data_IF_625641479128
#
_entry.id   IF_625641479128
#
_cell.length_a   1.000
_cell.length_b   1.000
_cell.length_c   1.000
_cell.angle_alpha   90.00
_cell.angle_beta   90.00
_cell.angle_gamma   90.00
#
_symmetry.space_group_name_H-M   'P 1'
#
loop_
_entity.id
_entity.type
_entity.pdbx_description
1 polymer ?
#
# COMPACT_ATOMS: atom_id res chain seq x y z
N UNK A 1 -84.69 5.09 24.10
CA UNK A 1 -83.36 5.84 23.64
C UNK A 1 -82.52 5.01 23.65
N UNK A 2 -82.42 4.54 22.45
CA UNK A 2 -81.20 3.28 21.81
C UNK A 2 -79.94 3.96 21.46
N UNK A 3 -78.70 3.93 22.20
CA UNK A 3 -77.93 4.74 22.03
C UNK A 3 -77.22 4.31 20.54
N UNK A 4 -76.91 5.63 19.66
CA UNK A 4 -76.15 5.54 18.35
C UNK A 4 -74.89 4.27 18.81
N UNK A 5 -74.87 3.24 17.88
CA UNK A 5 -73.34 3.15 17.86
C UNK A 5 -72.92 3.61 17.07
N UNK A 6 -71.51 4.57 17.20
CA UNK A 6 -71.04 5.17 16.29
C UNK A 6 -70.71 4.44 15.19
N UNK A 7 -71.25 3.75 14.44
CA UNK A 7 -70.32 3.18 13.24
C UNK A 7 -69.56 3.25 12.49
N UNK A 8 -68.35 2.58 12.84
CA UNK A 8 -66.84 3.37 11.53
C UNK A 8 -67.56 3.68 10.79
N UNK A 9 -67.46 4.68 10.49
CA UNK A 9 -67.43 5.27 8.98
C UNK A 9 -65.93 4.76 8.24
N UNK A 10 -65.06 4.28 8.61
CA UNK A 10 -63.61 4.00 8.33
C UNK A 10 -63.76 2.64 8.40
N UNK A 11 -64.34 1.85 7.49
CA UNK A 11 -63.20 0.54 7.40
C UNK A 11 -62.06 0.51 6.91
N UNK A 12 -61.07 -0.42 7.20
CA UNK A 12 -59.67 -0.34 7.09
C UNK A 12 -59.20 0.08 5.53
N UNK A 13 -60.22 -0.64 4.65
CA UNK A 13 -60.42 -0.31 3.15
C UNK A 13 -61.21 1.36 2.79
N UNK A 14 -61.50 1.87 3.36
CA UNK A 14 -61.99 3.13 3.27
C UNK A 14 -61.08 4.55 2.99
N UNK A 15 -59.94 4.07 3.96
CA UNK A 15 -58.78 5.43 3.47
C UNK A 15 -58.26 4.99 3.14
N UNK A 16 -57.42 5.67 2.05
CA UNK A 16 -56.13 5.73 1.24
C UNK A 16 -55.06 6.03 2.21
N UNK A 17 -54.86 5.14 2.89
CA UNK A 17 -53.27 5.64 4.06
C UNK A 17 -52.33 5.37 3.13
N UNK A 18 -51.28 5.75 3.54
CA UNK A 18 -50.06 6.15 2.90
C UNK A 18 -49.69 4.48 2.61
N UNK A 19 -49.86 3.63 3.74
CA UNK A 19 -49.49 1.67 3.10
C UNK A 19 -50.83 1.75 1.91
N UNK A 20 -51.86 1.89 1.86
CA UNK A 20 -52.47 1.45 0.50
C UNK A 20 -52.02 2.72 -0.80
N UNK A 21 -51.70 3.50 -0.51
CA UNK A 21 -50.96 4.55 -1.44
C UNK A 21 -49.96 4.69 -1.76
N UNK A 22 -48.77 3.17 -1.15
CA UNK A 22 -47.39 3.23 -1.50
C UNK A 22 -46.54 2.77 -2.81
N UNK A 23 -47.64 2.34 -3.95
CA UNK A 23 -47.83 2.74 -5.23
C UNK A 23 -47.54 4.08 -5.78
N UNK A 24 -48.37 4.86 -5.31
CA UNK A 24 -48.49 6.55 -6.21
C UNK A 24 -47.57 7.29 -5.19
N UNK A 25 -47.14 6.88 -4.08
CA UNK A 25 -45.77 7.89 -3.48
C UNK A 25 -44.83 7.84 -4.55
N UNK A 26 -44.24 8.73 -5.03
CA UNK A 26 -43.11 8.85 -5.54
C UNK A 26 -41.85 9.28 -4.83
N UNK A 27 -40.77 8.07 -4.92
CA UNK A 27 -39.79 7.89 -4.09
C UNK A 27 -38.56 8.69 -4.60
N UNK A 28 -37.97 9.90 -3.97
CA UNK A 28 -37.20 10.43 -4.38
C UNK A 28 -35.71 10.04 -4.05
N UNK A 29 -34.85 9.01 -5.10
CA UNK A 29 -33.71 9.27 -4.61
C UNK A 29 -32.65 10.26 -4.68
N UNK A 30 -31.37 10.33 -4.51
CA UNK A 30 -30.87 11.14 -4.77
C UNK A 30 -30.06 10.91 -5.87
N UNK A 31 -29.47 12.41 -6.76
CA UNK A 31 -28.85 12.24 -8.10
C UNK A 31 -27.28 11.72 -7.43
N UNK A 32 -27.00 11.46 -6.29
CA UNK A 32 -25.82 11.93 -5.51
C UNK A 32 -24.88 10.67 -5.39
N UNK A 33 -24.17 9.92 -5.99
CA UNK A 33 -23.58 8.36 -5.67
C UNK A 33 -22.38 8.67 -4.45
N UNK A 34 -22.98 8.49 -3.62
CA UNK A 34 -21.91 8.48 -2.15
C UNK A 34 -20.89 6.84 -1.96
N UNK A 35 -19.62 7.39 -3.22
CA UNK A 35 -18.93 6.39 -2.62
C UNK A 35 -17.65 6.06 -1.61
N UNK A 36 -17.44 4.87 -1.52
CA UNK A 36 -16.75 4.77 0.21
C UNK A 36 -15.38 5.18 -0.32
N UNK A 37 -14.68 5.85 1.25
CA UNK A 37 -13.32 6.48 1.03
C UNK A 37 -12.59 5.59 0.64
N UNK A 38 -11.60 5.94 -0.11
CA UNK A 38 -10.76 5.39 -0.61
C UNK A 38 -9.04 5.28 0.08
N UNK A 39 -8.31 4.48 -0.08
CA UNK A 39 -6.75 4.43 0.62
C UNK A 39 -6.05 5.39 0.22
N UNK A 40 -5.52 5.84 0.99
CA UNK A 40 -4.12 6.90 0.29
C UNK A 40 -2.89 5.90 0.11
N UNK A 41 -3.12 6.16 -1.53
CA UNK A 41 -1.53 5.49 -2.08
C UNK A 41 -0.44 6.51 -2.36
N UNK A 42 0.54 5.62 -1.61
CA UNK A 42 1.53 6.46 -1.44
C UNK A 42 3.21 6.04 -1.93
N UNK A 43 3.27 4.46 -2.18
CA UNK A 43 4.44 4.10 -2.85
C UNK A 43 4.81 4.33 -4.41
N UNK A 44 4.13 4.09 -5.09
CA UNK A 44 4.11 4.56 -6.31
C UNK A 44 5.32 5.97 -6.82
N UNK A 45 5.25 6.76 -6.07
CA UNK A 45 6.11 7.99 -6.67
C UNK A 45 7.05 8.50 -5.61
N UNK A 46 7.15 7.30 -4.79
CA UNK A 46 8.46 7.07 -3.88
C UNK A 46 9.53 6.23 -4.22
N UNK A 47 9.41 5.44 -5.52
CA UNK A 47 10.35 4.15 -5.82
C UNK A 47 10.76 5.18 -7.03
N UNK A 48 11.74 4.36 -7.89
CA UNK A 48 12.28 4.39 -9.23
C UNK A 48 11.63 3.94 -9.91
N UNK A 49 10.96 4.72 -11.37
CA UNK A 49 9.81 4.35 -12.34
C UNK A 49 10.93 4.04 -13.13
N UNK A 50 10.82 3.09 -14.02
CA UNK A 50 11.69 3.00 -15.20
C UNK A 50 10.63 2.63 -16.28
N UNK A 51 10.84 3.40 -17.66
CA UNK A 51 9.62 3.42 -18.78
C UNK A 51 9.81 2.16 -19.73
N UNK A 52 9.32 0.96 -20.45
CA UNK A 52 9.86 0.41 -21.12
C UNK A 52 8.70 0.24 -22.27
N UNK A 53 7.90 1.69 -22.38
CA UNK A 53 6.71 1.91 -23.53
C UNK A 53 6.79 1.87 -24.71
N UNK A 54 6.85 1.03 -25.96
CA UNK A 54 7.31 0.99 -27.18
C UNK A 54 8.31 0.30 -27.42
N UNK A 55 8.75 -0.36 -26.56
CA UNK A 55 9.80 -1.62 -26.79
C UNK A 55 9.74 -3.08 -26.80
N UNK A 56 9.95 -4.16 -27.31
CA UNK A 56 9.33 -5.61 -26.98
C UNK A 56 10.51 -6.04 -26.06
N UNK A 57 9.87 -7.01 -25.65
CA UNK A 57 10.51 -7.75 -24.37
C UNK A 57 9.78 -7.75 -23.04
N UNK A 58 10.27 -8.83 -22.13
CA UNK A 58 9.84 -9.31 -20.84
C UNK A 58 10.20 -8.92 -19.80
N UNK A 59 11.85 -8.75 -20.25
CA UNK A 59 12.42 -8.78 -19.22
C UNK A 59 13.52 -7.21 -19.43
N UNK A 60 13.86 -6.52 -18.06
CA UNK A 60 14.66 -5.53 -18.20
C UNK A 60 16.38 -6.12 -17.10
N UNK A 61 17.05 -6.65 -18.11
CA UNK A 61 18.33 -6.60 -17.66
C UNK A 61 18.95 -5.29 -17.27
N UNK A 62 19.63 -4.93 -15.75
CA UNK A 62 20.16 -3.73 -15.20
C UNK A 62 21.43 -4.42 -15.19
N UNK A 63 22.92 -4.55 -15.33
CA UNK A 63 23.78 -5.04 -15.37
C UNK A 63 24.62 -4.34 -13.48
N UNK A 64 24.86 -5.34 -12.82
CA UNK A 64 26.06 -5.22 -11.48
C UNK A 64 27.18 -5.30 -11.72
N UNK A 65 28.26 -4.49 -11.75
CA UNK A 65 29.41 -4.79 -11.44
C UNK A 65 29.92 -5.04 -10.44
N UNK A 66 30.84 -5.84 -10.51
CA UNK A 66 31.56 -5.84 -9.14
C UNK A 66 32.57 -4.77 -8.74
N UNK A 67 32.64 -4.03 -7.32
CA UNK A 67 33.84 -3.94 -7.42
C UNK A 67 34.58 -3.68 -6.93
N UNK A 68 35.87 -3.63 -7.39
CA UNK A 68 37.34 -4.05 -6.90
C UNK A 68 37.93 -3.77 -5.68
N UNK A 69 38.72 -4.51 -5.06
CA UNK A 69 39.67 -3.82 -3.35
C UNK A 69 40.77 -3.60 -4.13
N UNK A 70 41.38 -2.55 -3.15
CA UNK A 70 42.69 -1.97 -2.71
C UNK A 70 43.30 -3.39 -2.70
N UNK A 71 44.38 -3.86 -3.91
CA UNK A 71 45.46 -5.18 -2.86
C UNK A 71 47.02 -4.37 -2.92
N UNK A 72 47.77 -4.44 -1.34
CA UNK A 72 48.91 -4.00 -0.77
C UNK A 72 49.80 -4.65 -2.03
N UNK A 73 50.80 -4.33 -2.98
CA UNK A 73 51.59 -4.84 -3.37
C UNK A 73 53.38 -4.18 -2.42
N UNK A 74 53.92 -5.66 -2.53
CA UNK A 74 55.23 -6.08 -1.83
C UNK A 74 56.38 -5.67 -3.20
N UNK A 75 57.57 -5.70 -2.45
CA UNK A 75 58.27 -4.81 -3.77
C UNK A 75 58.58 -6.24 -4.45
N UNK A 76 59.28 -6.07 -5.85
CA UNK A 76 59.23 -7.30 -6.44
C UNK A 76 58.67 -8.58 -6.51
N UNK A 77 57.53 -8.02 -6.51
CA UNK A 77 56.24 -8.97 -6.86
C UNK A 77 55.22 -8.59 -7.88
N UNK A 78 54.63 -9.66 -8.46
CA UNK A 78 53.58 -9.11 -9.28
C UNK A 78 52.74 -8.87 -8.86
N UNK A 79 51.81 -7.52 -9.72
CA UNK A 79 50.48 -7.67 -9.00
C UNK A 79 49.40 -8.49 -9.53
N UNK A 80 48.80 -8.57 -8.89
CA UNK A 80 47.91 -8.83 -8.33
C UNK A 80 46.34 -8.90 -9.11
N UNK A 81 46.21 -9.68 -10.20
CA UNK A 81 44.92 -9.52 -10.93
C UNK A 81 43.44 -9.68 -10.41
N UNK A 82 42.67 -9.00 -10.11
CA UNK A 82 41.40 -9.16 -9.63
C UNK A 82 40.24 -9.75 -10.71
N UNK A 83 39.68 -10.64 -9.95
CA UNK A 83 38.64 -11.40 -11.28
C UNK A 83 37.78 -10.50 -11.27
N UNK A 84 36.98 -9.85 -12.70
CA UNK A 84 35.83 -9.39 -12.81
C UNK A 84 34.40 -10.16 -12.89
N UNK A 85 34.10 -10.21 -11.99
CA UNK A 85 32.45 -10.83 -11.84
C UNK A 85 31.43 -10.04 -11.83
N UNK A 86 30.49 -10.33 -13.36
CA UNK A 86 29.63 -9.15 -13.75
C UNK A 86 28.30 -9.97 -13.32
N UNK A 87 27.43 -9.20 -12.22
CA UNK A 87 26.05 -9.69 -12.39
C UNK A 87 25.30 -9.02 -12.37
N UNK A 88 23.68 -9.26 -12.84
CA UNK A 88 22.61 -8.74 -13.38
C UNK A 88 21.64 -8.73 -11.78
N UNK A 89 20.86 -7.69 -12.06
CA UNK A 89 19.68 -7.34 -12.03
C UNK A 89 18.70 -7.66 -12.68
N UNK A 90 17.75 -8.38 -12.81
CA UNK A 90 16.03 -9.10 -13.88
C UNK A 90 15.21 -8.41 -13.35
N UNK A 91 14.64 -7.45 -13.99
CA UNK A 91 13.01 -7.08 -13.55
C UNK A 91 12.11 -8.01 -14.37
N UNK A 92 11.37 -8.40 -14.20
CA UNK A 92 10.32 -9.51 -15.21
C UNK A 92 9.34 -8.53 -15.46
N UNK A 93 8.87 -7.91 -16.38
CA UNK A 93 7.25 -7.46 -16.69
C UNK A 93 6.20 -8.55 -16.92
N UNK A 94 5.64 -9.16 -16.10
CA UNK A 94 4.52 -10.55 -16.07
C UNK A 94 3.37 -9.93 -15.49
N UNK A 95 2.97 -8.92 -14.63
CA UNK A 95 1.99 -8.25 -14.23
C UNK A 95 0.90 -7.60 -14.65
N UNK A 96 0.01 -8.20 -15.77
CA UNK A 96 -0.92 -7.87 -16.68
C UNK A 96 -2.50 -7.89 -15.14
N UNK A 97 -2.83 -6.79 -15.47
CA UNK A 97 -4.46 -6.23 -14.59
C UNK A 97 -5.24 -5.97 -15.13
N UNK A 98 -6.80 -6.45 -14.91
CA UNK A 98 -7.62 -5.87 -15.66
C UNK A 98 -8.67 -5.23 -14.87
N UNK A 99 -9.57 -3.87 -15.43
CA UNK A 99 -10.84 -4.08 -14.48
C UNK A 99 -11.64 -3.95 -15.47
N UNK A 100 -13.01 -4.85 -15.58
CA UNK A 100 -13.91 -5.21 -16.43
C UNK A 100 -15.13 -5.08 -15.72
N UNK A 101 -16.10 -4.33 -16.65
CA UNK A 101 -17.48 -4.21 -16.24
C UNK A 101 -18.43 -4.07 -17.15
N UNK A 102 -19.85 -5.21 -17.46
CA UNK A 102 -20.84 -5.06 -18.49
C UNK A 102 -21.90 -3.99 -17.95
N UNK A 103 -22.16 -2.95 -18.74
CA UNK A 103 -23.37 -2.73 -18.41
C UNK A 103 -24.79 -2.73 -19.28
N UNK A 104 -25.39 -3.09 -18.85
CA UNK A 104 -26.74 -3.20 -20.00
C UNK A 104 -27.19 -1.68 -20.20
N UNK A 105 -27.91 -1.81 -21.67
CA UNK A 105 -28.62 -0.55 -21.54
C UNK A 105 -29.85 -0.03 -21.05
N UNK A 106 -30.63 -1.05 -20.86
CA UNK A 106 -31.77 -0.54 -19.47
C UNK A 106 -31.38 -0.27 -18.18
N UNK A 107 -30.28 -0.43 -17.66
CA UNK A 107 -29.25 -0.19 -16.74
C UNK A 107 -28.64 1.49 -16.86
N UNK A 108 -28.58 1.58 -18.03
CA UNK A 108 -27.74 2.77 -18.81
C UNK A 108 -28.92 3.97 -19.07
N UNK A 109 -30.12 3.35 -19.38
CA UNK A 109 -31.31 4.37 -19.61
C UNK A 109 -32.27 4.48 -17.93
N UNK A 110 -31.79 3.86 -17.41
CA UNK A 110 -32.84 3.63 -16.07
C UNK A 110 -31.86 4.48 -14.95
N UNK A 111 -30.40 4.41 -15.24
CA UNK A 111 -29.33 4.82 -13.87
C UNK A 111 -29.39 6.13 -13.96
N UNK A 112 -28.53 6.91 -12.92
CA UNK A 112 -27.95 8.12 -12.99
C UNK A 112 -26.62 8.10 -13.83
N UNK A 113 -26.79 9.49 -14.55
CA UNK A 113 -25.81 9.28 -15.03
C UNK A 113 -24.48 9.59 -14.61
N UNK A 114 -24.01 10.07 -13.16
CA UNK A 114 -23.08 9.62 -12.52
C UNK A 114 -22.53 8.37 -12.22
N UNK A 115 -23.08 7.14 -12.95
CA UNK A 115 -22.77 5.84 -12.18
C UNK A 115 -21.34 5.28 -13.01
N UNK A 116 -21.39 5.67 -14.56
CA UNK A 116 -20.53 5.47 -15.64
C UNK A 116 -19.22 6.44 -14.91
N UNK A 117 -19.49 7.26 -14.08
CA UNK A 117 -18.15 8.29 -14.08
C UNK A 117 -18.07 7.31 -13.05
N UNK A 118 -18.47 7.07 -12.07
CA UNK A 118 -17.97 6.11 -10.80
C UNK A 118 -17.45 4.99 -11.02
N UNK A 119 -17.60 4.27 -11.99
CA UNK A 119 -17.07 2.92 -12.29
C UNK A 119 -15.28 3.35 -12.95
N UNK A 120 -15.43 4.63 -13.92
CA UNK A 120 -14.60 4.93 -14.68
C UNK A 120 -13.24 4.82 -13.48
N UNK A 121 -13.84 5.81 -12.24
CA UNK A 121 -12.74 6.19 -11.36
C UNK A 121 -12.68 5.38 -10.62
N UNK A 122 -13.52 3.86 -10.43
CA UNK A 122 -13.07 3.21 -9.24
C UNK A 122 -12.48 1.74 -10.63
N UNK A 123 -12.23 1.97 -11.35
CA UNK A 123 -11.93 1.10 -12.19
C UNK A 123 -9.77 1.70 -12.25
N UNK A 124 -9.62 3.27 -12.21
CA UNK A 124 -8.34 3.38 -11.93
C UNK A 124 -7.95 3.57 -10.54
N UNK A 125 -8.83 3.45 -9.59
CA UNK A 125 -8.69 3.59 -8.32
C UNK A 125 -8.08 1.67 -7.77
N UNK A 126 -8.90 1.08 -8.61
CA UNK A 126 -8.78 -0.15 -8.56
C UNK A 126 -7.23 -0.86 -9.19
N UNK A 127 -6.94 -0.36 -10.18
CA UNK A 127 -5.68 -0.46 -10.99
C UNK A 127 -4.42 0.13 -10.16
N UNK A 128 -4.39 0.94 -9.87
CA UNK A 128 -3.56 1.96 -8.97
C UNK A 128 -2.96 1.78 -7.46
N UNK A 129 -4.34 0.88 -6.72
CA UNK A 129 -4.16 0.00 -5.50
C UNK A 129 -3.11 -1.31 -5.86
N UNK A 130 -3.88 -1.81 -6.79
CA UNK A 130 -2.80 -3.14 -7.09
C UNK A 130 -1.32 -2.73 -7.45
N UNK A 131 -0.93 -1.54 -8.18
CA UNK A 131 0.43 -1.18 -8.21
C UNK A 131 0.89 -1.40 -6.77
N UNK A 132 0.42 -0.42 -6.20
CA UNK A 132 0.93 0.14 -4.20
C UNK A 132 1.06 -1.22 -3.38
N UNK A 133 -0.08 -1.95 -3.94
CA UNK A 133 0.08 -3.60 -2.69
C UNK A 133 1.45 -4.82 -3.46
N UNK A 134 1.50 -4.50 -4.52
CA UNK A 134 2.55 -4.95 -5.55
C UNK A 134 4.21 -4.47 -5.12
N UNK A 135 3.67 -3.35 -4.78
CA UNK A 135 5.52 -2.44 -4.40
C UNK A 135 5.39 -2.45 -2.77
N UNK A 136 4.49 -3.11 -2.22
CA UNK A 136 4.40 -3.17 -0.60
C UNK A 136 4.77 -4.44 -0.77
N UNK A 137 4.61 -5.76 -1.53
CA UNK A 137 4.73 -6.83 -1.25
C UNK A 137 6.56 -6.75 -1.98
N UNK A 138 6.67 -6.45 -2.87
CA UNK A 138 8.12 -6.31 -3.02
C UNK A 138 9.20 -6.13 -2.26
N UNK A 139 8.89 -5.84 -0.79
CA UNK A 139 9.75 -5.32 0.17
C UNK A 139 10.04 -6.30 0.74
N UNK A 140 9.33 -8.01 0.71
CA UNK A 140 9.86 -8.88 1.03
C UNK A 140 11.41 -9.39 0.12
N UNK A 141 11.81 -8.95 -0.76
CA UNK A 141 13.21 -9.00 -1.56
C UNK A 141 14.16 -8.44 -0.92
N UNK A 142 13.77 -7.16 0.17
CA UNK A 142 14.64 -6.94 1.31
C UNK A 142 16.22 -7.31 1.74
N UNK A 143 16.98 -6.93 1.75
CA UNK A 143 18.24 -7.90 2.57
C UNK A 143 18.52 -8.86 1.90
N UNK A 144 18.18 -10.12 3.03
CA UNK A 144 18.43 -11.54 2.21
C UNK A 144 17.13 -11.90 2.48
N UNK A 145 16.07 -11.63 2.60
CA UNK A 145 14.98 -11.78 1.93
C UNK A 145 14.49 -12.61 1.15
N UNK A 146 13.31 -13.22 0.87
CA UNK A 146 13.03 -13.68 -0.81
C UNK A 146 12.10 -12.92 -0.85
N UNK A 147 12.22 -12.63 -2.37
CA UNK A 147 11.09 -11.66 -3.12
C UNK A 147 9.79 -12.94 -3.81
N UNK A 148 8.96 -12.49 -3.32
CA UNK A 148 8.26 -13.17 -3.25
C UNK A 148 6.50 -11.90 -3.14
N UNK A 149 5.96 -12.19 -4.54
CA UNK A 149 4.43 -10.73 -5.16
C UNK A 149 3.59 -11.39 -4.42
N UNK A 150 3.34 -12.83 -3.85
CA UNK A 150 2.06 -13.66 -3.81
C UNK A 150 1.73 -13.53 -2.08
N UNK A 151 2.74 -13.00 -1.56
CA UNK A 151 2.63 -12.96 -0.07
C UNK A 151 0.98 -11.97 0.40
N UNK A 152 0.42 -12.52 0.85
CA UNK A 152 -1.33 -11.28 1.17
C UNK A 152 -1.08 -10.48 1.96
N UNK A 153 -1.40 -9.18 1.67
CA UNK A 153 -1.41 -8.55 2.62
C UNK A 153 -2.33 -7.43 3.03
N UNK A 154 -3.51 -8.57 2.85
CA UNK A 154 -4.35 -8.33 3.78
C UNK A 154 -5.40 -9.66 4.41
N UNK A 155 -6.18 -9.51 5.86
CA UNK A 155 -6.56 -11.25 5.66
C UNK A 155 -5.76 -11.67 6.38
N UNK A 156 -5.45 -13.22 6.30
CA UNK A 156 -4.63 -14.43 7.33
C UNK A 156 -3.15 -14.09 6.49
N UNK A 157 -2.61 -13.38 7.65
CA UNK A 157 -1.01 -13.21 6.96
C UNK A 157 -0.17 -13.48 7.99
N UNK A 158 0.80 -14.65 7.50
CA UNK A 158 1.73 -15.47 8.02
C UNK A 158 3.03 -14.56 8.26
N UNK A 159 3.80 -14.39 9.35
CA UNK A 159 5.06 -13.21 9.34
C UNK A 159 6.21 -13.85 8.33
N UNK A 160 5.95 -15.34 8.39
CA UNK A 160 7.20 -16.10 7.68
C UNK A 160 7.76 -15.52 6.62
N UNK A 161 7.08 -14.71 5.62
CA UNK A 161 7.92 -14.36 4.37
C UNK A 161 8.60 -13.29 4.33
N UNK A 162 8.38 -12.14 5.65
CA UNK A 162 8.91 -11.29 5.86
C UNK A 162 10.56 -11.46 6.34
N UNK A 163 10.48 -12.76 7.29
CA UNK A 163 11.85 -13.28 8.06
C UNK A 163 13.53 -13.09 7.06
N UNK A 164 14.76 -12.21 7.66
CA UNK A 164 15.25 -11.70 6.45
C UNK A 164 15.23 -10.85 5.70
N UNK A 165 14.27 -10.44 5.43
CA UNK A 165 13.99 -8.88 4.56
C UNK A 165 14.56 -7.79 4.98
N UNK A 166 15.04 -7.44 6.06
CA UNK A 166 15.77 -6.21 7.06
C UNK A 166 14.39 -5.73 7.40
N UNK A 167 13.51 -6.79 7.51
CA UNK A 167 12.43 -7.00 9.27
C UNK A 167 13.00 -6.81 10.38
N UNK A 168 12.26 -5.50 11.41
CA UNK A 168 12.29 -5.48 12.56
C UNK A 168 11.28 -4.97 13.53
N UNK A 169 11.46 -4.73 14.35
CA UNK A 169 10.67 -4.42 15.43
C UNK A 169 11.59 -3.71 16.89
N UNK A 170 10.68 -2.71 17.57
CA UNK A 170 11.05 -2.03 18.69
C UNK A 170 10.95 -3.34 19.74
N UNK A 171 11.59 -3.70 20.84
CA UNK A 171 11.53 -4.83 21.91
C UNK A 171 11.09 -3.48 23.00
N UNK A 172 10.41 -4.67 23.98
CA UNK A 172 9.76 -3.62 25.19
C UNK A 172 11.34 -3.24 25.95
N UNK A 173 12.30 -3.25 25.58
CA UNK A 173 14.11 -2.45 25.81
C UNK A 173 14.32 -1.16 25.01
N UNK A 174 13.40 -0.97 24.40
CA UNK A 174 13.62 -0.32 23.01
C UNK A 174 14.77 -0.22 22.15
N UNK A 175 15.28 -1.80 22.44
CA UNK A 175 16.00 -2.41 21.42
C UNK A 175 15.75 -2.51 20.00
N UNK A 176 16.31 -2.44 18.54
CA UNK A 176 15.65 -2.83 17.49
C UNK A 176 16.51 -4.35 17.29
N UNK A 177 15.05 -5.46 17.17
CA UNK A 177 15.57 -6.78 17.29
C UNK A 177 14.99 -7.12 15.56
N UNK A 178 15.54 -8.27 15.27
CA UNK A 178 15.48 -8.47 13.92
C UNK A 178 13.95 -9.30 13.80
N UNK A 179 12.96 -9.44 13.13
CA UNK A 179 11.86 -9.75 12.83
C UNK A 179 12.08 -11.25 13.13
N UNK A 180 10.99 -12.08 13.70
CA UNK A 180 10.99 -13.57 13.27
C UNK A 180 9.51 -13.55 13.50
N UNK A 181 8.95 -14.88 13.03
CA UNK A 181 7.56 -15.17 13.36
C UNK A 181 6.91 -15.39 14.64
N UNK A 182 5.93 -15.03 14.27
CA UNK A 182 5.38 -15.11 16.20
C UNK A 182 6.14 -14.37 17.50
N UNK A 183 6.77 -12.95 16.99
CA UNK A 183 7.81 -12.39 18.08
C UNK A 183 7.47 -10.98 18.65
N UNK A 184 6.40 -10.58 17.64
CA UNK A 184 5.95 -9.06 18.15
C UNK A 184 4.88 -9.27 19.15
N UNK A 185 4.83 -8.56 20.07
CA UNK A 185 3.70 -8.40 21.15
C UNK A 185 3.36 -7.14 21.04
N UNK A 186 2.03 -6.78 21.95
CA UNK A 186 1.45 -5.57 21.57
C UNK A 186 2.07 -4.33 22.75
N UNK A 187 3.28 -5.03 23.22
CA UNK A 187 4.18 -3.99 24.43
C UNK A 187 5.39 -3.55 23.29
N UNK A 188 5.57 -4.40 22.17
CA UNK A 188 6.92 -3.90 21.14
C UNK A 188 6.18 -2.13 20.56
N UNK A 189 6.02 -1.42 21.08
CA UNK A 189 5.84 0.49 20.96
C UNK A 189 6.23 0.71 20.21
N UNK A 190 6.67 1.35 19.09
CA UNK A 190 7.08 2.30 18.38
C UNK A 190 8.40 3.49 19.46
N UNK A 191 9.66 3.89 18.93
CA UNK A 191 10.52 4.55 20.18
C UNK A 191 11.02 5.19 19.49
N UNK A 192 11.60 6.49 19.66
CA UNK A 192 12.55 7.19 18.91
C UNK A 192 13.87 6.42 18.99
N UNK A 193 14.52 5.71 20.06
CA UNK A 193 15.33 5.50 20.08
C UNK A 193 15.69 3.89 18.70
N UNK A 194 14.95 3.38 18.85
CA UNK A 194 14.53 2.26 18.02
C UNK A 194 14.49 3.08 16.37
N UNK A 195 13.88 4.13 15.96
CA UNK A 195 13.67 4.45 14.65
C UNK A 195 15.17 5.74 14.82
N UNK A 196 15.67 5.68 15.16
CA UNK A 196 17.27 6.52 15.50
C UNK A 196 18.25 4.73 15.16
N UNK A 197 17.99 3.82 15.38
CA UNK A 197 18.68 3.13 15.38
C UNK A 197 18.37 1.87 14.00
N UNK A 198 16.87 2.18 13.45
CA UNK A 198 16.44 2.02 12.20
C UNK A 198 17.58 2.71 11.26
N UNK A 199 17.45 3.99 11.56
CA UNK A 199 18.06 4.94 10.35
C UNK A 199 19.46 4.75 10.33
N UNK A 200 20.33 4.30 11.56
CA UNK A 200 21.99 4.03 11.40
C UNK A 200 22.18 2.29 10.83
N UNK A 201 21.04 1.27 10.67
CA UNK A 201 21.40 0.70 10.28
C UNK A 201 21.49 0.92 8.82
N UNK A 202 20.25 2.01 7.93
CA UNK A 202 20.56 2.29 6.28
C UNK A 202 21.42 3.24 6.58
N UNK A 203 22.46 3.89 7.30
CA UNK A 203 23.82 4.45 6.98
C UNK A 203 24.74 3.29 7.36
N UNK A 204 24.85 2.46 8.10
CA UNK A 204 25.76 1.40 7.87
C UNK A 204 25.56 0.54 6.60
N UNK A 205 24.55 0.56 6.15
CA UNK A 205 24.17 -0.21 4.32
C UNK A 205 24.71 0.77 3.41
N UNK A 206 25.86 2.27 3.46
CA UNK A 206 26.21 2.85 2.52
C UNK A 206 25.35 3.63 2.22
N UNK A 207 23.98 3.41 2.55
CA UNK A 207 22.73 4.21 1.54
C UNK A 207 22.51 5.94 1.58
N UNK A 208 22.68 6.37 0.63
CA UNK A 208 22.52 8.39 0.37
C UNK A 208 21.19 8.30 1.49
N UNK A 209 21.62 9.66 1.96
CA UNK A 209 21.29 10.16 2.91
C UNK A 209 19.59 10.93 2.42
N UNK A 210 20.18 11.02 1.14
CA UNK A 210 18.61 11.81 0.32
C UNK A 210 18.07 11.19 -0.23
N UNK A 211 16.68 11.64 -0.91
CA UNK A 211 15.74 10.56 -1.20
C UNK A 211 15.22 9.50 -0.38
N UNK A 212 15.09 9.59 0.83
CA UNK A 212 14.39 8.63 1.78
C UNK A 212 13.05 9.03 2.18
N UNK A 213 12.48 7.81 2.29
CA UNK A 213 10.94 8.21 2.61
C UNK A 213 10.75 7.10 3.83
N UNK A 214 9.49 7.79 4.45
CA UNK A 214 8.86 6.73 5.86
C UNK A 214 7.86 6.81 5.28
N UNK A 215 7.17 5.71 4.81
CA UNK A 215 6.14 4.88 4.79
C UNK A 215 5.07 4.31 6.42
N UNK A 216 4.20 5.06 6.83
CA UNK A 216 3.83 4.58 8.48
C UNK A 216 2.50 3.79 8.04
N UNK A 217 1.90 3.13 8.70
CA UNK A 217 0.15 2.69 9.13
C UNK A 217 -0.45 4.10 9.91
N UNK A 218 -1.33 4.09 9.88
CA UNK A 218 -2.03 4.97 11.17
C UNK A 218 -2.20 4.88 12.24
N UNK A 219 -1.52 3.42 13.28
CA UNK A 219 -1.58 2.99 14.55
C UNK A 219 0.19 4.05 14.90
N UNK A 220 0.87 3.62 13.70
CA UNK A 220 2.60 4.16 14.00
C UNK A 220 2.22 5.94 14.35
N UNK A 221 1.46 6.14 13.03
CA UNK A 221 0.92 7.90 13.27
C UNK A 221 0.71 8.32 14.60
N UNK A 222 -0.50 7.48 15.28
CA UNK A 222 -0.84 7.99 16.49
C UNK A 222 0.15 8.03 17.91
N UNK A 223 1.24 7.13 17.73
CA UNK A 223 2.27 6.62 18.47
C UNK A 223 3.08 7.86 18.27
N UNK A 224 3.29 8.38 17.02
CA UNK A 224 4.79 9.44 16.79
C UNK A 224 3.80 10.32 17.77
N UNK A 225 2.39 10.71 16.98
CA UNK A 225 1.82 12.27 17.72
C UNK A 225 1.77 12.20 19.70
N UNK A 226 2.13 11.42 20.01
CA UNK A 226 2.23 10.72 21.33
C UNK A 226 3.27 10.88 21.41
N UNK A 227 4.60 11.35 20.77
CA UNK A 227 5.57 11.11 21.39
C UNK A 227 5.86 12.86 21.22
N UNK A 228 6.67 13.02 23.21
CA UNK A 228 6.90 14.58 23.13
C UNK A 228 7.85 15.11 21.78
N UNK A 229 9.00 14.19 22.10
CA UNK A 229 10.16 14.80 20.98
C UNK A 229 9.69 15.61 19.91
N UNK A 230 8.76 15.00 19.13
CA UNK A 230 8.01 14.70 17.94
C UNK A 230 7.19 16.36 17.63
N UNK A 231 6.03 16.40 19.02
CA UNK A 231 5.09 17.30 19.33
C UNK A 231 5.48 18.63 19.89
N UNK A 232 6.75 18.37 20.82
CA UNK A 232 7.32 20.21 21.67
C UNK A 232 7.69 20.78 20.75
N UNK A 233 7.18 21.98 20.46
CA UNK A 233 8.00 23.44 20.18
C UNK A 233 9.24 23.82 20.17
N UNK A 234 9.57 23.19 21.60
CA UNK A 234 11.05 23.20 21.92
C UNK A 234 12.44 22.38 21.14
N UNK A 235 11.86 21.65 20.30
CA UNK A 235 12.54 20.57 19.39
C UNK A 235 12.34 20.90 18.01
N UNK A 236 11.38 21.51 17.56
CA UNK A 236 11.00 21.69 16.38
C UNK A 236 10.77 23.42 15.92
N UNK A 237 11.46 24.01 15.18
CA UNK A 237 11.36 25.19 14.64
C UNK A 237 9.82 25.93 14.34
N UNK A 238 9.19 26.53 15.42
CA UNK A 238 7.65 27.32 15.07
C UNK A 238 6.97 26.12 14.65
N UNK A 239 6.84 25.25 14.66
CA UNK A 239 5.83 24.34 14.05
C UNK A 239 4.93 23.47 14.95
N UNK A 240 4.08 24.40 15.68
CA UNK A 240 3.14 23.03 16.55
C UNK A 240 2.50 22.41 15.60
N UNK A 241 1.82 20.69 16.33
CA UNK A 241 1.27 20.13 15.18
C UNK A 241 -0.30 20.73 15.59
N UNK A 242 -0.55 21.70 15.03
CA UNK A 242 -1.46 22.86 15.04
C UNK A 242 -2.93 21.90 13.56
N UNK A 243 -2.18 20.80 12.68
CA UNK A 243 -2.76 20.29 11.62
C UNK A 243 -2.49 18.88 11.59
N UNK A 244 -2.04 18.31 12.43
CA UNK A 244 -1.75 16.90 12.25
C UNK A 244 -0.97 16.21 11.28
N UNK A 245 -0.34 17.23 10.88
CA UNK A 245 1.01 17.32 9.61
C UNK A 245 2.41 16.58 9.98
N UNK A 246 2.71 15.53 9.73
CA UNK A 246 3.65 15.01 10.34
C UNK A 246 5.02 15.21 9.35
N UNK A 247 5.32 16.45 9.33
CA UNK A 247 6.08 16.62 8.39
C UNK A 247 7.53 15.79 7.93
N UNK A 248 8.61 16.23 8.40
CA UNK A 248 10.04 15.22 8.04
C UNK A 248 10.48 15.59 9.82
N UNK A 249 11.03 14.10 9.69
CA UNK A 249 11.74 13.59 11.00
C UNK A 249 13.00 13.39 10.43
N UNK A 250 14.13 13.92 11.10
CA UNK A 250 15.80 13.50 11.24
C UNK A 250 15.91 13.74 9.36
N UNK A 251 15.48 14.85 8.78
CA UNK A 251 15.52 14.91 7.64
C UNK A 251 15.02 13.75 6.13
N UNK A 252 13.90 12.86 7.12
CA UNK A 252 12.80 12.14 6.21
C UNK A 252 11.45 12.38 6.41
N UNK A 253 11.02 11.99 4.80
CA UNK A 253 9.68 12.72 4.76
C UNK A 253 9.38 11.22 5.05
N UNK A 254 7.55 11.94 6.43
CA UNK A 254 6.74 10.99 6.71
C UNK A 254 5.71 10.73 6.05
N UNK A 255 5.43 9.92 4.81
CA UNK A 255 4.15 9.59 4.52
C UNK A 255 3.18 8.37 5.08
N UNK A 256 1.94 8.96 5.40
CA UNK A 256 0.93 8.43 5.96
C UNK A 256 0.20 7.32 4.83
N UNK A 257 0.13 5.93 5.23
CA UNK A 257 -0.73 5.01 4.41
C UNK A 257 -1.53 4.05 4.76
N UNK A 258 -3.16 4.27 4.71
CA UNK A 258 -3.57 2.63 4.99
C UNK A 258 -3.61 1.88 4.72
N UNK A 259 -2.89 1.60 3.49
CA UNK A 259 -2.51 0.83 2.52
C UNK A 259 -1.33 -0.33 3.14
N UNK A 260 -0.03 -0.07 4.41
CA UNK A 260 0.54 -0.68 4.90
C UNK A 260 0.21 -2.01 5.15
N UNK A 261 0.85 -2.99 4.53
CA UNK A 261 0.68 -4.46 4.77
C UNK A 261 0.77 -5.09 6.10
N UNK A 262 -0.22 -6.03 6.44
CA UNK A 262 -0.43 -6.91 7.20
C UNK A 262 0.73 -7.72 7.61
N UNK A 263 1.50 -7.95 8.37
CA UNK A 263 2.94 -8.80 7.95
C UNK A 263 2.14 -9.84 8.34
N UNK A 264 1.42 -10.22 9.68
CA UNK A 264 1.24 -11.03 10.64
C UNK A 264 -0.13 -10.57 11.17
N UNK A 265 -1.18 -11.28 11.13
CA UNK A 265 -2.86 -11.17 11.87
C UNK A 265 -2.53 -11.68 13.07
N UNK A 266 -3.69 -11.18 14.11
CA UNK A 266 -3.57 -11.50 14.84
C UNK A 266 -4.38 -13.02 15.77
N UNK A 267 -4.74 -13.93 14.49
CA UNK A 267 -5.08 -14.84 14.98
C UNK A 267 -3.63 -15.94 14.05
N UNK A 268 -2.74 -15.64 13.39
CA UNK A 268 -1.73 -16.17 13.07
C UNK A 268 -0.69 -15.97 13.93
N UNK A 269 -0.97 -14.78 14.83
CA UNK A 269 0.55 -14.26 15.51
C UNK A 269 -0.07 -14.95 17.42
N UNK A 270 0.55 -16.40 17.19
CA UNK A 270 0.49 -16.89 18.34
C UNK A 270 0.77 -16.11 19.57
N UNK A 271 2.01 -15.59 20.09
CA UNK A 271 2.24 -14.70 21.26
C UNK A 271 1.77 -13.30 21.34
N UNK A 272 1.66 -12.74 20.22
CA UNK A 272 0.97 -11.49 20.47
C UNK A 272 -0.03 -11.10 20.50
N UNK A 273 -1.02 -12.05 20.13
CA UNK A 273 -2.54 -11.60 20.31
C UNK A 273 -2.86 -10.14 18.92
N UNK A 274 -1.93 -9.23 18.59
CA UNK A 274 -2.45 -8.63 17.77
C UNK A 274 -1.54 -8.89 16.42
N UNK A 275 -2.61 -7.59 15.54
CA UNK A 275 -1.73 -7.58 14.03
C UNK A 275 -1.13 -6.79 14.04
N UNK A 276 -0.34 -7.68 13.17
CA UNK A 276 1.33 -6.14 12.85
C UNK A 276 1.31 -6.05 11.35
N UNK A 277 1.78 -4.47 11.62
CA UNK A 277 1.42 -3.65 10.40
C UNK A 277 2.82 -3.47 10.08
N UNK A 278 3.50 -3.64 8.78
CA UNK A 278 4.85 -3.01 8.30
C UNK A 278 4.79 -1.54 7.67
N UNK A 279 5.86 -0.47 8.57
CA UNK A 279 6.17 0.37 8.23
C UNK A 279 7.71 0.65 7.48
N UNK A 280 7.87 1.11 6.40
CA UNK A 280 8.60 1.33 5.36
C UNK A 280 9.56 2.23 5.06
N UNK A 281 11.15 2.07 5.58
CA UNK A 281 12.21 3.35 5.61
C UNK A 281 12.32 2.82 4.35
N UNK A 282 12.48 3.64 2.97
CA UNK A 282 12.98 3.16 2.09
C UNK A 282 13.73 4.63 1.44
N UNK A 283 15.05 4.12 0.73
CA UNK A 283 15.84 5.23 -0.47
C UNK A 283 15.06 4.61 -1.71
N UNK A 284 14.56 5.86 -2.47
CA UNK A 284 13.77 5.99 -4.05
C UNK A 284 14.73 4.72 -4.84
N UNK A 285 15.40 4.30 -4.65
CA UNK A 285 16.31 3.06 -5.65
C UNK A 285 16.24 1.88 -4.68
N UNK A 286 15.70 1.66 -3.80
CA UNK A 286 15.36 0.08 -2.98
C UNK A 286 14.41 -0.26 -4.14
N UNK A 287 13.75 0.25 -4.62
CA UNK A 287 12.44 -0.61 -5.14
C UNK A 287 12.61 0.12 -6.81
N UNK A 288 12.10 -1.08 -7.68
CA UNK A 288 11.84 -0.26 -8.92
C UNK A 288 10.55 -0.92 -9.36
N UNK A 289 9.70 -0.24 -10.21
CA UNK A 289 8.56 -0.04 -10.79
C UNK A 289 8.94 0.22 -12.32
N UNK A 290 8.63 -0.64 -13.18
CA UNK A 290 9.07 -1.05 -14.65
C UNK A 290 7.12 -0.82 -15.43
N UNK A 291 7.35 -0.12 -15.99
CA UNK A 291 5.64 -0.20 -16.72
C UNK A 291 6.34 -0.14 -18.06
N UNK A 292 5.43 -0.97 -18.93
CA UNK A 292 5.11 -1.34 -20.25
C UNK A 292 4.24 -0.84 -21.21
N UNK A 293 3.00 -0.51 -20.22
CA UNK A 293 1.73 -0.31 -20.86
C UNK A 293 0.60 0.58 -19.39
N UNK A 294 0.46 1.73 -19.90
CA UNK A 294 0.24 2.53 -18.81
C UNK A 294 -1.43 2.16 -18.99
N UNK A 295 -2.20 2.29 -17.75
CA UNK A 295 -3.82 2.35 -17.57
C UNK A 295 -4.31 2.78 -18.80
N UNK A 296 -4.78 1.85 -19.87
CA UNK A 296 -5.74 1.77 -20.77
C UNK A 296 -6.95 1.45 -21.39
N UNK A 297 -8.04 2.03 -21.09
CA UNK A 297 -9.17 1.81 -21.36
C UNK A 297 -10.23 1.92 -22.62
N UNK A 298 -10.87 0.59 -22.44
CA UNK A 298 -12.08 0.25 -23.62
C UNK A 298 -12.97 0.32 -23.71
N UNK A 299 -13.75 0.39 -24.48
CA UNK A 299 -15.45 0.67 -24.62
C UNK A 299 -16.14 -0.79 -25.61
N UNK A 300 -16.64 -1.27 -25.73
CA UNK A 300 -16.85 -2.34 -26.61
C UNK A 300 -18.45 -2.84 -26.51
N UNK A 301 -19.47 -2.70 -27.59
CA UNK A 301 -20.98 -2.76 -27.17
C UNK A 301 -21.11 -4.28 -27.12
N UNK A 302 -21.17 -5.20 -26.76
CA UNK A 302 -21.68 -6.71 -27.21
C UNK A 302 -22.87 -6.51 -27.01
N UNK A 303 -23.58 -6.99 -28.37
CA UNK A 303 -24.49 -7.21 -29.26
C UNK A 303 -25.50 -8.03 -28.46
N UNK A 304 -24.77 -9.96 -27.89
CA UNK A 304 -25.38 -10.41 -27.40
C UNK A 304 -25.72 -10.49 -26.13
N UNK A 305 -25.61 -9.54 -25.09
CA UNK A 305 -26.06 -9.00 -24.10
C UNK A 305 -27.05 -7.97 -24.04
N UNK A 306 -26.63 -6.99 -25.11
CA UNK A 306 -27.39 -6.25 -25.02
C UNK A 306 -26.63 -4.70 -24.21
N UNK A 307 -25.51 -4.53 -23.89
CA UNK A 307 -24.59 -4.19 -22.64
C UNK A 307 -23.23 -3.44 -23.45
N UNK A 308 -23.30 -2.53 -23.09
CA UNK A 308 -21.77 -1.88 -23.21
C UNK A 308 -20.36 -2.44 -22.17
N UNK A 309 -19.58 -3.01 -22.87
CA UNK A 309 -18.35 -3.65 -21.88
C UNK A 309 -17.14 -2.22 -21.92
N UNK A 310 -17.13 -2.46 -20.68
CA UNK A 310 -15.99 -1.38 -20.19
C UNK A 310 -14.26 -2.13 -19.83
N UNK A 311 -13.93 -2.39 -20.26
CA UNK A 311 -12.49 -2.70 -19.48
C UNK A 311 -11.31 -1.72 -19.86
N UNK A 312 -10.23 -1.44 -18.44
CA UNK A 312 -9.18 -1.01 -18.21
C UNK A 312 -8.10 -2.27 -17.59
N UNK A 313 -7.19 -1.95 -18.16
CA UNK A 313 -5.66 -2.54 -18.38
C UNK A 313 -4.63 -2.23 -18.34
N UNK A 314 -3.63 -2.79 -17.90
CA UNK A 314 -2.38 -2.21 -17.34
C UNK A 314 -0.92 -3.79 -17.07
N UNK A 315 -0.36 -3.25 -17.76
CA UNK A 315 0.92 -4.12 -17.68
C UNK A 315 2.47 -3.38 -17.17
N UNK A 316 2.82 -3.61 -15.90
CA UNK A 316 3.61 -3.88 -15.24
C UNK A 316 4.56 -5.11 -14.45
N UNK A 317 6.01 -4.65 -14.25
CA UNK A 317 6.90 -5.06 -13.94
C UNK A 317 7.06 -4.21 -12.12
N UNK A 318 7.60 -5.05 -10.66
CA UNK A 318 8.10 -4.80 -9.60
C UNK A 318 9.10 -5.45 -9.27
N UNK A 319 10.11 -5.13 -8.89
CA UNK A 319 11.43 -5.68 -8.35
C UNK A 319 12.04 -5.12 -7.26
N UNK A 320 12.30 -5.83 -6.41
CA UNK A 320 13.72 -4.98 -5.71
C UNK A 320 15.19 -4.99 -6.17
N UNK A 321 15.48 -3.85 -6.09
CA UNK A 321 16.50 -3.53 -7.00
C UNK A 321 17.71 -3.03 -6.10
N UNK A 322 17.93 -2.46 -5.43
CA UNK A 322 18.76 -2.44 -4.04
C UNK A 322 18.24 -3.01 -2.98
N UNK A 323 18.24 -4.29 -2.01
CA UNK A 323 17.72 -4.75 -1.17
C UNK A 323 18.30 -4.13 0.40
N UNK A 324 19.76 -3.35 0.14
CA UNK A 324 19.87 -2.93 0.97
C UNK A 324 19.67 -1.61 1.79
N UNK A 325 18.89 -1.11 0.38
CA UNK A 325 18.25 0.18 0.52
C UNK A 325 17.05 0.20 1.27
N UNK A 326 16.24 -0.79 1.72
CA UNK A 326 14.57 -0.74 2.45
C UNK A 326 15.08 -1.69 3.78
N UNK A 327 14.34 -0.97 4.23
CA UNK A 327 13.58 -1.11 5.91
C UNK A 327 12.26 -1.23 6.33
N UNK A 328 12.35 -2.54 6.97
CA UNK A 328 11.05 -2.93 7.37
C UNK A 328 10.28 -2.56 8.79
N UNK A 329 10.07 -2.04 9.49
CA UNK A 329 9.45 -1.48 10.93
C UNK A 329 8.27 -2.15 10.78
N UNK A 330 8.39 -3.35 11.66
CA UNK A 330 6.85 -4.58 12.45
C UNK A 330 6.38 -3.23 13.44
N UNK A 331 5.03 -2.84 13.46
CA UNK A 331 4.25 -2.42 14.62
C UNK A 331 2.88 -2.75 15.19
N UNK A 332 2.89 -2.93 15.74
CA UNK A 332 1.06 -3.32 16.38
C UNK A 332 0.64 -2.62 16.65
N UNK A 333 -0.81 -3.45 15.93
CA UNK A 333 -1.85 -2.02 15.62
C UNK A 333 -2.76 -2.64 16.91
N UNK A 334 -2.80 -1.97 17.74
CA UNK A 334 -3.34 -1.50 19.11
C UNK A 334 -4.01 -0.24 18.98
#
# INVERSE_FOLDING_TARGET
MAGETSGAFFTANATVDKTAAATFVPEIWSDEVIAAYQKSLKMAPLVKTMTMSGNKGDVIHIPKPTRGSANAKAEAVAVTMQANLESETTITINRHYEYSRLIEDIVEVQALASLRQFYTEDAGYALAKQVDDDLFRAGTGFGSGTFDLTVPVTGTCTGTAWEGANTYFVDASNGLTAYTDDTVVAADVFTDAGFRALIKLMDDADVPMTDRAFVIPPALRSAIMGTERYVSADFRDGATVQSGLIGSVYGIDIYVSSNCPLIEDATSNSVGTADVRGAYLIHKDALVLAEQMSVRSQTQYKQEYLSTLYTADTLYGVQAHRPEGGFILCVPDV
#
